data_IF_862191495864
#
_entry.id   IF_862191495864
#
_cell.length_a   1.000
_cell.length_b   1.000
_cell.length_c   1.000
_cell.angle_alpha   90.00
_cell.angle_beta   90.00
_cell.angle_gamma   90.00
#
_symmetry.space_group_name_H-M   'P 1'
#
loop_
_entity.id
_entity.type
_entity.pdbx_description
1 polymer ?
#
# COMPACT_ATOMS: atom_id res chain seq x y z
N UNK A 1 4.85 8.70 3.27
CA UNK A 1 4.76 7.07 2.88
C UNK A 1 6.30 6.70 3.18
N UNK A 2 7.25 7.45 2.92
CA UNK A 2 9.24 7.44 3.35
C UNK A 2 9.01 7.19 5.09
N UNK A 3 8.52 8.11 6.27
CA UNK A 3 8.31 7.79 7.26
C UNK A 3 7.61 6.94 7.72
N UNK A 4 6.68 6.01 6.89
CA UNK A 4 5.64 4.97 7.26
C UNK A 4 6.77 3.58 6.76
N UNK A 5 7.81 3.75 6.16
CA UNK A 5 8.61 2.44 6.10
C UNK A 5 8.16 2.27 4.17
N UNK A 6 7.22 2.34 3.46
CA UNK A 6 6.69 2.01 2.45
C UNK A 6 7.44 1.73 1.66
N UNK A 7 8.67 3.01 1.53
CA UNK A 7 9.44 3.64 0.22
C UNK A 7 10.25 4.33 0.80
N UNK A 8 11.42 3.86 0.19
CA UNK A 8 12.93 4.33 0.42
C UNK A 8 13.76 5.16 -0.61
N UNK A 9 14.63 5.90 -0.69
CA UNK A 9 15.65 6.29 -1.42
C UNK A 9 16.59 5.45 -2.25
N UNK A 10 16.12 4.84 -3.17
CA UNK A 10 17.00 3.76 -3.99
C UNK A 10 18.38 4.50 -4.78
N UNK A 11 18.38 5.37 -4.62
CA UNK A 11 19.82 6.38 -5.28
C UNK A 11 19.11 7.94 -5.92
N UNK A 12 20.31 8.59 -6.94
CA UNK A 12 19.82 9.62 -7.41
C UNK A 12 20.04 9.05 -9.12
N UNK A 13 19.25 10.20 -9.64
CA UNK A 13 19.59 9.98 -11.41
C UNK A 13 20.36 10.38 -11.71
N UNK A 14 20.90 10.59 -12.87
CA UNK A 14 21.91 10.94 -13.85
C UNK A 14 21.49 11.90 -14.30
N UNK A 15 20.20 12.54 -14.34
CA UNK A 15 19.76 13.51 -15.22
C UNK A 15 19.77 14.97 -14.12
N UNK A 16 19.95 15.87 -15.02
CA UNK A 16 20.45 17.16 -14.78
C UNK A 16 19.53 17.25 -13.43
N UNK A 17 20.05 17.69 -12.41
CA UNK A 17 19.57 18.45 -11.14
C UNK A 17 19.55 17.11 -9.92
N UNK A 18 19.96 15.86 -10.42
CA UNK A 18 20.47 14.03 -10.18
C UNK A 18 19.30 14.18 -9.12
N UNK A 19 17.60 14.09 -9.58
CA UNK A 19 17.14 13.80 -8.28
C UNK A 19 16.66 12.64 -7.79
N UNK A 20 16.14 12.20 -6.51
CA UNK A 20 16.34 11.05 -5.60
C UNK A 20 15.48 10.13 -6.18
N UNK A 21 15.94 8.97 -6.58
CA UNK A 21 14.88 8.00 -6.46
C UNK A 21 14.71 7.21 -5.81
N UNK A 22 13.03 6.98 -5.94
CA UNK A 22 12.63 6.21 -4.92
C UNK A 22 11.98 4.76 -5.31
N UNK A 23 12.13 3.65 -4.31
CA UNK A 23 11.85 2.44 -4.73
C UNK A 23 10.63 1.99 -3.49
N UNK A 24 10.01 0.85 -3.57
CA UNK A 24 9.35 0.74 -2.27
C UNK A 24 9.80 -0.77 -1.68
N UNK A 25 9.60 -0.84 -0.19
CA UNK A 25 10.30 -1.77 0.31
C UNK A 25 9.75 -3.38 0.82
N UNK A 26 10.17 -3.66 0.86
CA UNK A 26 9.14 -5.14 1.39
C UNK A 26 8.58 -5.21 2.70
N UNK A 27 8.00 -4.17 3.43
CA UNK A 27 6.91 -3.74 4.15
C UNK A 27 5.91 -3.18 3.23
N UNK A 28 5.97 -2.47 2.09
CA UNK A 28 5.09 -2.61 1.10
C UNK A 28 4.54 -3.63 0.50
N UNK A 29 5.29 -4.51 0.49
CA UNK A 29 4.87 -5.72 0.05
C UNK A 29 3.88 -6.60 0.90
N UNK A 30 4.16 -6.49 1.74
CA UNK A 30 3.84 -7.58 3.44
C UNK A 30 2.40 -6.49 3.52
N UNK A 31 2.36 -4.85 3.14
CA UNK A 31 0.75 -4.42 3.95
C UNK A 31 -0.09 -4.72 2.24
N UNK A 32 0.64 -5.13 1.00
CA UNK A 32 0.05 -5.29 -0.13
C UNK A 32 -0.65 -7.08 0.21
N UNK A 33 0.16 -7.57 0.88
CA UNK A 33 -0.28 -9.54 0.81
C UNK A 33 0.45 -9.44 -0.34
N UNK A 34 1.51 -9.32 -0.66
CA UNK A 34 2.13 -9.39 -2.48
C UNK A 34 3.35 -10.01 -1.47
N UNK A 35 4.37 -11.46 -2.19
CA UNK A 35 5.01 -11.62 -2.14
C UNK A 35 6.34 -11.28 -2.89
N UNK A 36 6.07 -10.62 -4.22
CA UNK A 36 6.94 -9.87 -5.12
C UNK A 36 6.57 -9.45 -5.75
N UNK A 37 6.89 -7.72 -6.21
CA UNK A 37 6.90 -7.15 -7.38
C UNK A 37 6.17 -7.41 -8.65
N UNK A 38 6.67 -8.65 -9.27
CA UNK A 38 5.84 -9.30 -10.12
C UNK A 38 4.32 -9.35 -9.96
N UNK A 39 4.04 -9.57 -8.71
CA UNK A 39 2.52 -10.00 -8.88
C UNK A 39 1.81 -8.94 -8.16
N UNK A 40 2.37 -7.61 -8.72
CA UNK A 40 1.57 -6.43 -8.61
C UNK A 40 0.45 -6.83 -10.03
N UNK A 41 -0.88 -6.34 -9.19
CA UNK A 41 -2.42 -6.14 -10.27
C UNK A 41 -1.80 -5.40 -11.09
N UNK A 42 -2.61 -5.46 -12.46
CA UNK A 42 -2.38 -4.09 -13.10
C UNK A 42 -3.15 -3.24 -12.75
N UNK A 43 -2.77 -1.45 -13.14
CA UNK A 43 -2.58 0.05 -12.06
C UNK A 43 -4.54 -0.24 -12.06
N UNK A 44 -5.05 -0.32 -13.21
CA UNK A 44 -6.23 -0.84 -13.17
C UNK A 44 -7.15 -1.40 -12.04
N UNK A 45 -6.79 -2.44 -12.17
CA UNK A 45 -7.23 -3.58 -10.72
C UNK A 45 -6.52 -2.90 -9.75
N UNK A 46 -5.21 -2.65 -9.25
CA UNK A 46 -4.83 -2.05 -8.02
C UNK A 46 -5.78 -0.96 -7.67
N UNK A 47 -6.26 -0.11 -8.35
CA UNK A 47 -7.75 1.17 -7.93
C UNK A 47 -8.63 0.38 -7.47
N UNK A 48 -8.64 -0.50 -8.08
CA UNK A 48 -10.25 -1.03 -7.34
C UNK A 48 -10.09 -2.31 -5.96
N UNK A 49 -8.91 -2.83 -6.09
CA UNK A 49 -8.28 -3.34 -4.42
C UNK A 49 -8.20 -2.65 -3.55
N UNK A 50 -7.35 -1.66 -3.58
CA UNK A 50 -7.25 -0.11 -2.81
C UNK A 50 -8.19 0.27 -2.15
N UNK A 51 -9.84 0.76 -2.67
CA UNK A 51 -10.57 0.76 -2.56
C UNK A 51 -11.08 0.07 -0.64
N UNK A 52 -11.24 1.47 0.22
CA UNK A 52 -11.37 1.15 1.45
C UNK A 52 -12.60 0.57 1.33
N UNK A 53 -12.72 -0.71 2.14
CA UNK A 53 -13.93 -1.18 2.40
C UNK A 53 -14.92 0.00 2.31
N UNK A 54 -16.03 0.42 1.93
CA UNK A 54 -16.85 0.89 1.92
C UNK A 54 -18.29 0.29 3.07
N UNK A 55 -18.00 1.53 4.41
CA UNK A 55 -19.00 0.79 5.68
C UNK A 55 -19.91 -0.03 5.27
N UNK A 56 -20.75 0.09 3.78
CA UNK A 56 -22.43 0.01 3.45
C UNK A 56 -21.65 -1.58 2.82
N UNK A 57 -20.76 -2.11 2.52
CA UNK A 57 -20.27 -3.56 2.44
C UNK A 57 -20.18 -4.34 3.27
N UNK A 58 -20.27 -4.08 4.67
CA UNK A 58 -19.64 -4.86 5.76
C UNK A 58 -21.78 -5.08 6.21
N UNK A 59 -21.67 -6.79 6.25
CA UNK A 59 -23.31 -6.91 6.25
C UNK A 59 -23.76 -6.51 7.85
N UNK A 60 -24.82 -6.57 8.48
CA UNK A 60 -24.86 -6.56 9.36
C UNK A 60 -24.30 -6.77 10.79
N UNK A 61 -24.18 -8.47 10.42
CA UNK A 61 -23.39 -9.42 11.04
C UNK A 61 -21.87 -8.94 11.50
N UNK A 62 -21.03 -8.29 10.34
CA UNK A 62 -19.46 -7.96 10.08
C UNK A 62 -18.98 -6.65 11.12
N UNK A 63 -20.05 -5.97 11.34
CA UNK A 63 -19.94 -4.68 11.84
C UNK A 63 -19.60 -4.24 13.42
N UNK A 64 -20.11 -5.61 14.42
CA UNK A 64 -19.63 -5.75 15.64
C UNK A 64 -18.08 -5.90 15.94
N UNK A 65 -17.45 -6.55 14.83
CA UNK A 65 -16.27 -6.98 14.82
C UNK A 65 -15.26 -5.55 15.18
N UNK A 66 -15.44 -4.37 14.28
CA UNK A 66 -14.29 -3.58 14.32
C UNK A 66 -14.44 -2.20 15.55
N UNK A 67 -15.79 -2.59 16.10
CA UNK A 67 -15.59 -1.65 17.54
C UNK A 67 -14.84 -2.25 18.63
N UNK A 68 -13.63 -2.88 18.49
CA UNK A 68 -13.36 -3.74 19.76
C UNK A 68 -11.98 -3.36 20.17
N UNK A 69 -11.09 -2.94 18.80
CA UNK A 69 -9.78 -2.48 19.19
C UNK A 69 -9.21 -1.22 19.73
N UNK A 70 -9.99 -0.61 20.07
CA UNK A 70 -9.41 0.72 20.62
C UNK A 70 -10.18 1.05 22.13
N UNK A 71 -9.45 0.33 23.09
CA UNK A 71 -10.33 0.66 24.00
C UNK A 71 -8.67 0.11 24.86
#
# INVERSE_FOLDING_TARGET
LQERGLIEVTGRSDALGRPLLYGTTPLFLELLGLQDLQNLPRAEELAIALQPPTPEAVGPDDAEAYVAADQ
#
